data_IF_760372934139
#
_entry.id   IF_760372934139
#
_cell.length_a   1.000
_cell.length_b   1.000
_cell.length_c   1.000
_cell.angle_alpha   90.00
_cell.angle_beta   90.00
_cell.angle_gamma   90.00
#
_symmetry.space_group_name_H-M   'P 1'
#
loop_
_entity.id
_entity.type
_entity.pdbx_description
1 polymer ?
#
# COMPACT_ATOMS: atom_id res chain seq x y z
N UNK A 1 3.13 6.53 -7.55
CA UNK A 1 2.21 5.42 -6.42
C UNK A 1 3.65 5.34 -5.37
N UNK A 2 3.31 5.40 -4.30
CA UNK A 2 4.72 4.74 -3.42
C UNK A 2 4.01 4.01 -2.93
N UNK A 3 5.15 2.90 -2.68
CA UNK A 3 4.79 1.28 -1.77
C UNK A 3 6.30 1.46 -0.65
N UNK A 4 5.98 0.97 0.08
CA UNK A 4 6.83 0.94 1.23
C UNK A 4 7.04 -0.51 1.95
N UNK A 5 7.88 -0.75 2.20
CA UNK A 5 7.78 -2.24 3.58
C UNK A 5 7.09 -1.78 4.44
N UNK A 6 6.45 -2.70 4.91
CA UNK A 6 5.59 -3.36 5.77
C UNK A 6 6.11 -4.49 6.86
N UNK A 7 5.85 -4.69 7.85
CA UNK A 7 6.81 -5.75 9.06
C UNK A 7 6.41 -7.16 8.03
N UNK A 8 4.97 -7.31 7.51
CA UNK A 8 4.27 -8.83 6.90
C UNK A 8 4.23 -8.54 5.60
N UNK A 9 4.59 -7.50 4.64
CA UNK A 9 4.76 -7.05 3.67
C UNK A 9 4.82 -5.80 2.64
N UNK A 10 3.92 -5.07 2.24
CA UNK A 10 3.93 -4.02 1.87
C UNK A 10 2.58 -2.97 1.97
N UNK A 11 3.19 -1.87 2.19
CA UNK A 11 1.83 -0.53 1.96
C UNK A 11 2.08 -0.05 0.61
N UNK A 12 0.77 0.00 0.38
CA UNK A 12 0.72 1.46 -0.91
C UNK A 12 -0.21 2.62 -0.41
N UNK A 13 0.68 3.60 -0.61
CA UNK A 13 -0.01 5.14 -0.38
C UNK A 13 -1.08 5.52 -1.30
N UNK A 14 -1.93 5.47 -1.46
CA UNK A 14 -3.02 5.73 -2.24
C UNK A 14 -3.49 7.40 -2.80
N UNK A 15 -2.37 7.94 -3.37
CA UNK A 15 -2.25 9.21 -3.29
C UNK A 15 -3.30 9.97 -4.48
N UNK A 16 -3.95 8.97 -5.10
CA UNK A 16 -5.01 8.83 -5.88
C UNK A 16 -6.28 8.46 -5.45
N UNK A 17 -6.47 8.03 -4.32
CA UNK A 17 -7.83 7.15 -3.55
C UNK A 17 -7.62 5.91 -3.65
N UNK A 18 -8.85 5.29 -3.34
CA UNK A 18 -9.13 3.56 -3.45
C UNK A 18 -10.04 3.12 -5.03
N UNK A 19 -10.64 4.03 -5.44
CA UNK A 19 -11.09 4.52 -6.33
C UNK A 19 -10.22 3.94 -7.41
N UNK A 20 -8.65 3.91 -7.85
CA UNK A 20 -8.16 3.61 -8.81
C UNK A 20 -8.33 2.14 -9.13
N UNK A 21 -8.91 1.79 -11.03
CA UNK A 21 -9.31 0.70 -11.01
C UNK A 21 -8.22 -0.80 -10.84
N UNK A 22 -7.06 0.02 -10.64
CA UNK A 22 -6.22 -1.00 -10.36
C UNK A 22 -6.23 -1.87 -8.91
N UNK A 23 -6.70 -0.61 -7.82
CA UNK A 23 -6.67 -1.45 -6.77
C UNK A 23 -8.01 -1.72 -6.60
N UNK A 24 -9.04 -1.73 -7.47
CA UNK A 24 -10.13 -2.64 -7.25
C UNK A 24 -9.49 -4.13 -7.91
N UNK A 25 -9.07 -3.79 -9.03
CA UNK A 25 -8.60 -5.17 -9.85
C UNK A 25 -7.71 -6.28 -8.46
N UNK A 26 -6.61 -5.69 -7.91
CA UNK A 26 -6.05 -6.25 -6.82
C UNK A 26 -7.06 -6.70 -5.74
N UNK A 27 -8.11 -5.44 -5.10
CA UNK A 27 -8.79 -6.22 -4.00
C UNK A 27 -9.37 -7.63 -4.77
N UNK A 28 -10.21 -7.48 -5.30
CA UNK A 28 -11.14 -8.55 -6.72
C UNK A 28 -10.07 -9.72 -6.90
N UNK A 29 -8.73 -9.58 -6.89
CA UNK A 29 -8.13 -11.02 -7.05
C UNK A 29 -7.11 -11.38 -6.14
N UNK A 30 -7.43 -10.59 -4.94
CA UNK A 30 -6.86 -11.25 -3.26
C UNK A 30 -5.53 -11.03 -3.57
N UNK A 31 -4.96 -10.29 -4.41
CA UNK A 31 -3.69 -10.00 -4.09
C UNK A 31 -2.54 -9.56 -5.74
N UNK A 32 -1.39 -9.16 -5.59
CA UNK A 32 -1.06 -8.60 -6.88
C UNK A 32 0.18 -9.69 -6.35
N UNK A 33 0.94 -9.09 -7.84
CA UNK A 33 3.03 -9.05 -8.09
C UNK A 33 3.74 -7.63 -7.52
N UNK A 34 4.36 -7.40 -7.14
CA UNK A 34 4.84 -6.09 -6.80
C UNK A 34 6.59 -6.02 -7.35
N UNK A 35 6.53 -5.56 -8.87
CA UNK A 35 7.84 -5.58 -9.12
C UNK A 35 8.85 -4.11 -8.22
N UNK A 36 10.07 -4.33 -7.65
CA UNK A 36 10.80 -3.91 -6.65
C UNK A 36 12.20 -3.98 -6.95
N UNK A 37 13.14 -3.14 -6.98
CA UNK A 37 14.38 -3.32 -6.95
C UNK A 37 14.97 -4.31 -7.96
N UNK A 38 14.23 -5.29 -9.31
CA UNK A 38 14.56 -5.90 -10.51
C UNK A 38 14.27 -7.47 -9.61
N UNK A 39 13.31 -7.21 -8.39
CA UNK A 39 12.67 -7.77 -7.63
C UNK A 39 10.95 -8.48 -7.79
N UNK A 40 10.12 -9.38 -8.51
CA UNK A 40 9.14 -9.55 -8.29
C UNK A 40 8.52 -10.36 -7.38
N UNK A 41 7.88 -9.72 -6.36
CA UNK A 41 7.08 -10.25 -5.37
C UNK A 41 6.37 -10.46 -5.04
N UNK A 42 5.62 -11.80 -5.01
CA UNK A 42 3.91 -11.71 -4.97
C UNK A 42 3.17 -11.68 -3.57
N UNK A 43 2.18 -10.93 -3.79
CA UNK A 43 1.89 -10.52 -2.42
C UNK A 43 -0.13 -11.08 -2.65
N UNK A 44 -0.37 -10.91 -1.70
CA UNK A 44 -2.19 -11.38 -1.14
C UNK A 44 -2.49 -10.68 0.22
N UNK A 45 -3.85 -11.23 0.43
CA UNK A 45 -4.92 -10.53 1.53
C UNK A 45 -4.74 -8.98 1.04
N UNK A 46 -4.88 -8.19 0.02
CA UNK A 46 -5.07 -7.04 -0.15
C UNK A 46 -5.72 -5.87 0.96
N UNK A 47 -5.80 -5.63 2.13
CA UNK A 47 -6.56 -4.86 2.64
C UNK A 47 -6.89 -3.13 2.60
N UNK A 48 -7.39 -2.53 2.49
CA UNK A 48 -7.85 -1.21 2.46
C UNK A 48 -7.92 -0.88 3.67
N UNK A 49 -7.42 0.14 4.25
CA UNK A 49 -7.15 0.78 5.48
C UNK A 49 -6.95 2.05 5.18
N UNK A 50 -7.56 3.22 6.02
CA UNK A 50 -7.71 4.49 6.51
C UNK A 50 -7.09 4.71 7.70
N UNK A 51 -6.61 5.47 7.27
CA UNK A 51 -5.35 5.65 8.19
C UNK A 51 -5.25 7.41 8.38
N UNK A 52 -6.02 8.34 8.89
CA UNK A 52 -5.73 9.46 8.78
C UNK A 52 -4.64 10.03 9.57
N UNK A 53 -4.17 8.98 10.82
CA UNK A 53 -3.44 9.82 11.73
C UNK A 53 -2.05 8.76 11.13
N UNK A 54 -2.02 7.80 10.21
CA UNK A 54 -0.55 7.35 9.53
C UNK A 54 0.29 6.97 10.48
N UNK A 55 -0.10 6.03 11.50
CA UNK A 55 0.35 5.54 12.63
C UNK A 55 1.09 4.41 12.12
N UNK A 56 0.50 3.34 11.08
CA UNK A 56 1.17 2.46 10.51
C UNK A 56 2.64 3.04 9.86
N UNK A 57 3.19 3.93 9.81
CA UNK A 57 3.93 4.85 8.68
C UNK A 57 5.32 5.06 9.79
N UNK A 58 6.37 4.92 9.13
CA UNK A 58 7.93 5.82 9.78
C UNK A 58 7.64 7.19 9.61
N UNK A 59 7.75 7.58 10.65
CA UNK A 59 8.04 9.29 10.61
C UNK A 59 8.00 10.16 9.83
N UNK A 60 9.03 10.03 9.06
CA UNK A 60 9.76 10.27 7.64
C UNK A 60 8.74 10.24 6.81
N UNK A 61 8.11 8.63 6.20
CA UNK A 61 6.89 8.65 5.51
C UNK A 61 5.68 9.42 6.02
N UNK A 62 5.63 9.34 7.28
CA UNK A 62 4.09 9.97 8.06
C UNK A 62 4.16 11.37 7.07
N UNK A 63 5.41 12.31 7.46
CA UNK A 63 5.48 14.03 7.15
C UNK A 63 4.96 13.97 5.75
N UNK A 64 5.73 13.37 4.66
CA UNK A 64 5.67 13.53 3.15
C UNK A 64 3.70 13.05 2.95
N UNK A 65 3.24 12.09 3.58
CA UNK A 65 2.08 11.69 3.53
C UNK A 65 0.74 12.31 4.04
N UNK A 66 1.22 13.05 4.88
CA UNK A 66 0.78 14.20 5.84
C UNK A 66 0.36 15.09 4.64
N UNK A 67 1.96 15.82 3.81
CA UNK A 67 1.46 17.13 3.15
C UNK A 67 0.84 16.69 1.88
N UNK A 68 1.16 15.52 1.15
CA UNK A 68 0.09 15.00 0.44
C UNK A 68 -1.25 14.30 0.42
N UNK A 69 -1.72 15.06 1.96
CA UNK A 69 -3.19 14.78 2.18
C UNK A 69 -3.85 12.65 2.07
N UNK A 70 -2.74 11.75 1.90
CA UNK A 70 -2.77 11.11 1.97
C UNK A 70 -3.38 10.48 3.10
N UNK A 71 -4.51 9.59 3.23
CA UNK A 71 -5.08 9.17 4.31
C UNK A 71 -5.52 7.62 4.01
N UNK A 72 -5.64 7.18 3.13
CA UNK A 72 -5.82 5.76 1.69
C UNK A 72 -4.71 4.86 2.02
N UNK A 73 -4.59 3.46 2.01
CA UNK A 73 -3.48 2.70 2.32
C UNK A 73 -4.38 1.44 2.12
N UNK A 74 -3.31 0.82 0.79
CA UNK A 74 -3.45 -0.56 0.65
C UNK A 74 -2.63 -1.12 1.34
N UNK A 75 -3.06 -1.89 2.24
CA UNK A 75 -1.75 -3.41 2.40
C UNK A 75 -1.84 -4.48 2.21
N UNK A 76 -0.98 -5.01 1.77
CA UNK A 76 -0.39 -6.66 0.93
C UNK A 76 0.83 -7.50 1.83
N UNK A 77 0.04 -8.69 2.15
CA UNK A 77 1.29 -9.57 2.97
C UNK A 77 2.02 -10.26 1.44
N UNK A 78 3.14 -10.20 1.87
CA UNK A 78 4.25 -11.11 1.05
C UNK A 78 4.03 -12.91 1.40
N UNK A 79 3.87 -13.20 0.20
CA UNK A 79 3.72 -15.01 0.03
C UNK A 79 4.76 -15.47 0.33
N UNK A 80 4.66 -16.23 1.37
CA UNK A 80 5.90 -17.12 2.50
C UNK A 80 6.45 -18.05 0.98
#
# INVERSE_FOLDING_TARGET
>A
MNVFRAANGYVVALTYGPDADWVKNVLAAGGCQIETRGQVVRTTQPRLVHDERRTSMPFGVRQILSVAGVTEFLFLDRVS
#
